data_IF_588169524784
#
_entry.id   IF_588169524784
#
_cell.length_a   1.000
_cell.length_b   1.000
_cell.length_c   1.000
_cell.angle_alpha   90.00
_cell.angle_beta   90.00
_cell.angle_gamma   90.00
#
_symmetry.space_group_name_H-M   'P 1'
#
loop_
_entity.id
_entity.type
_entity.pdbx_description
1 polymer ?
#
# COMPACT_ATOMS: atom_id res chain seq x y z
N UNK A 1 -0.72 15.74 4.49
CA UNK A 1 0.21 14.76 4.44
C UNK A 1 0.67 13.31 4.55
N UNK A 2 -0.55 13.06 5.34
CA UNK A 2 -0.55 11.95 6.00
C UNK A 2 -1.43 11.08 4.49
N UNK A 3 -2.02 11.09 3.47
CA UNK A 3 -2.69 10.81 2.86
C UNK A 3 -2.00 10.13 1.63
N UNK A 4 -0.77 10.66 1.42
CA UNK A 4 0.03 9.75 0.27
C UNK A 4 0.74 8.70 1.11
N UNK A 5 0.82 8.58 2.15
CA UNK A 5 1.28 7.26 2.62
C UNK A 5 0.73 6.07 3.24
N UNK A 6 -0.25 7.01 3.57
CA UNK A 6 -1.18 5.49 4.32
C UNK A 6 -2.66 5.66 3.11
N UNK A 7 -3.79 4.49 3.05
CA UNK A 7 -4.82 4.49 2.70
C UNK A 7 -6.09 3.44 3.58
N UNK A 8 -6.86 4.17 3.88
CA UNK A 8 -7.91 3.52 4.89
C UNK A 8 -8.50 2.04 3.88
N UNK A 9 -8.49 0.78 4.60
CA UNK A 9 -8.57 -0.38 3.87
C UNK A 9 -9.50 -0.34 2.97
N UNK A 10 -10.47 0.44 3.07
CA UNK A 10 -11.69 0.26 2.29
C UNK A 10 -11.21 1.99 0.79
N UNK A 11 -10.40 2.11 1.16
CA UNK A 11 -10.27 3.51 0.37
C UNK A 11 -10.73 3.17 -1.38
N UNK A 12 -10.94 4.01 -2.19
CA UNK A 12 -11.80 3.65 -3.38
C UNK A 12 -9.96 3.70 -4.01
N UNK A 13 -9.30 4.48 -3.63
CA UNK A 13 -7.86 4.54 -4.23
C UNK A 13 -6.91 3.27 -3.94
N UNK A 14 -7.38 2.67 -3.30
CA UNK A 14 -6.58 1.73 -2.77
C UNK A 14 -6.51 0.54 -4.07
N UNK A 15 -5.68 0.76 -5.21
CA UNK A 15 -6.05 0.29 -6.54
C UNK A 15 -4.19 -0.71 -6.63
N UNK A 16 -3.80 -1.46 -7.67
CA UNK A 16 -2.68 -1.67 -8.14
C UNK A 16 -1.55 -1.13 -7.59
N UNK A 17 -1.91 0.06 -8.61
CA UNK A 17 -0.70 1.38 -8.50
C UNK A 17 -0.22 1.73 -6.86
N UNK A 18 -1.18 1.61 -5.81
CA UNK A 18 -0.94 2.33 -4.53
C UNK A 18 -0.83 1.07 -4.01
N UNK A 19 -1.56 -0.07 -3.61
CA UNK A 19 -1.26 -0.81 -2.52
C UNK A 19 -0.74 -2.20 -3.10
N UNK A 20 -0.52 -2.04 -4.32
CA UNK A 20 0.06 -3.42 -4.81
C UNK A 20 -1.37 -4.67 -4.94
N UNK A 21 -1.22 -5.81 -5.60
CA UNK A 21 -2.35 -6.45 -5.91
C UNK A 21 -3.12 -7.39 -4.54
N UNK A 22 -2.63 -7.50 -3.84
CA UNK A 22 -3.11 -7.86 -2.47
C UNK A 22 -3.88 -6.86 -1.43
N UNK A 23 -3.40 -5.67 -1.69
CA UNK A 23 -3.84 -4.58 -0.87
C UNK A 23 -5.16 -3.73 -1.81
N UNK A 24 -5.21 -4.29 -2.70
CA UNK A 24 -6.12 -3.77 -3.98
C UNK A 24 -6.94 -5.04 -3.89
N UNK A 25 -7.06 -6.25 -3.34
CA UNK A 25 -7.89 -7.17 -3.38
C UNK A 25 -8.79 -7.68 -1.93
N UNK A 26 -8.03 -7.07 -0.91
CA UNK A 26 -8.68 -6.93 0.34
C UNK A 26 -9.46 -5.52 0.23
N UNK A 27 -9.35 -4.63 -0.61
CA UNK A 27 -9.87 -3.39 -0.53
C UNK A 27 -11.16 -3.70 -1.48
N UNK A 28 -11.12 -4.42 -2.10
CA UNK A 28 -12.22 -5.61 -2.84
C UNK A 28 -13.25 -5.98 -1.47
N UNK A 29 -12.72 -6.74 -1.30
CA UNK A 29 -13.32 -7.70 -0.44
C UNK A 29 -13.89 -6.79 1.05
N UNK A 30 -13.52 -6.03 1.60
CA UNK A 30 -14.00 -4.73 2.31
C UNK A 30 -15.00 -4.48 1.80
N UNK A 31 -14.94 -3.61 0.57
CA UNK A 31 -15.97 -2.92 -0.17
C UNK A 31 -17.18 -3.80 -0.26
N UNK A 32 -17.07 -5.05 -1.10
CA UNK A 32 -18.34 -6.11 -0.74
C UNK A 32 -19.00 -6.53 0.57
N UNK A 33 -18.59 -5.75 1.69
CA UNK A 33 -18.98 -6.20 3.16
C UNK A 33 -18.41 -7.56 3.48
N UNK A 34 -17.27 -7.83 3.01
CA UNK A 34 -16.80 -9.78 3.66
C UNK A 34 -16.33 -9.11 4.58
N UNK A 35 -16.34 -10.28 5.75
CA UNK A 35 -15.42 -10.23 7.46
C UNK A 35 -14.03 -9.80 6.93
N UNK A 36 -13.46 -8.88 6.88
CA UNK A 36 -11.97 -8.68 6.68
C UNK A 36 -11.79 -7.76 8.12
N UNK A 37 -10.33 -8.34 8.59
CA UNK A 37 -9.85 -8.02 9.92
C UNK A 37 -9.66 -6.03 9.52
N UNK A 38 -9.45 -5.11 10.66
CA UNK A 38 -9.78 -3.76 10.42
C UNK A 38 -8.47 -3.47 10.06
N UNK A 39 -7.76 -2.42 9.98
CA UNK A 39 -6.68 -2.10 9.55
C UNK A 39 -6.16 -1.13 7.86
N UNK A 40 -5.30 -0.89 7.90
CA UNK A 40 -5.26 0.33 6.40
C UNK A 40 -3.54 -0.31 5.59
N UNK A 41 -3.85 0.48 4.71
CA UNK A 41 -2.54 0.18 3.64
C UNK A 41 -1.32 0.87 3.92
N UNK A 42 -0.56 0.91 3.70
CA UNK A 42 0.75 1.16 3.79
C UNK A 42 0.91 1.11 2.05
N UNK A 43 1.29 2.92 1.34
CA UNK A 43 1.41 2.77 0.00
C UNK A 43 2.88 2.40 -0.50
N UNK A 44 2.81 2.12 -1.91
CA UNK A 44 3.61 1.92 -2.91
C UNK A 44 4.40 3.18 -2.96
N UNK A 45 3.78 4.22 -3.08
CA UNK A 45 4.91 5.54 -2.50
C UNK A 45 5.44 6.07 -1.12
N UNK A 46 4.83 5.65 -0.07
CA UNK A 46 5.32 5.55 1.62
C UNK A 46 7.10 4.40 1.04
N UNK A 47 6.29 3.13 0.50
CA UNK A 47 7.86 2.46 0.03
C UNK A 47 9.07 2.93 -0.97
N UNK A 48 8.42 3.80 -1.91
CA UNK A 48 9.39 4.47 -2.80
C UNK A 48 9.96 5.47 -1.63
N UNK A 49 9.65 6.23 -1.10
CA UNK A 49 10.13 7.12 -0.31
C UNK A 49 11.02 6.64 0.29
N UNK A 50 10.67 5.75 1.44
CA UNK A 50 12.09 5.16 2.17
C UNK A 50 13.23 4.37 1.50
N UNK A 51 13.04 3.82 0.34
CA UNK A 51 13.96 3.37 -0.16
C UNK A 51 15.12 4.07 -1.14
N UNK A 52 14.65 5.42 -1.14
CA UNK A 52 14.77 6.88 -1.68
C UNK A 52 16.02 6.98 -0.48
N UNK A 53 15.24 7.48 0.63
CA UNK A 53 16.22 8.08 1.37
C UNK A 53 16.94 7.84 2.19
N UNK A 54 16.82 6.55 2.06
CA UNK A 54 18.34 5.43 2.63
C UNK A 54 18.80 4.94 1.83
N UNK A 55 19.03 5.43 0.33
CA UNK A 55 19.86 4.50 -0.38
C UNK A 55 19.90 2.94 -0.51
N UNK A 56 18.66 2.65 -0.59
CA UNK A 56 18.74 0.82 -0.32
C UNK A 56 18.33 0.53 -1.61
N UNK A 57 18.25 0.92 -2.83
CA UNK A 57 18.12 0.58 -4.26
C UNK A 57 18.70 -0.37 -4.52
N UNK A 58 20.21 0.19 -4.74
CA UNK A 58 21.10 -0.85 -5.20
C UNK A 58 21.67 -1.92 -4.52
N UNK A 59 21.33 -2.02 -2.85
CA UNK A 59 21.37 -2.97 -2.03
C UNK A 59 20.19 -4.45 -2.10
N UNK A 60 19.33 -3.71 -2.57
CA UNK A 60 17.86 -4.80 -2.84
C UNK A 60 18.42 -5.42 -3.72
N UNK A 61 18.88 -4.34 -5.29
CA UNK A 61 18.68 -5.12 -6.26
C UNK A 61 19.76 -6.27 -6.64
N UNK A 62 21.13 -6.07 -5.67
CA UNK A 62 22.18 -7.09 -5.86
C UNK A 62 21.97 -8.16 -4.89
N UNK A 63 20.84 -8.38 -4.41
CA UNK A 63 20.57 -9.27 -3.50
C UNK A 63 19.71 -10.55 -4.15
#
# INVERSE_FOLDING_TARGET
MSERYTLALSDPKAELAFVGGKGASLARLVRAGLPVPEGFHITTAAYRAFVDENGLQARIVEA
#
